data_IF_304980217086
#
_entry.id   IF_304980217086
#
_cell.length_a   1.000
_cell.length_b   1.000
_cell.length_c   1.000
_cell.angle_alpha   90.00
_cell.angle_beta   90.00
_cell.angle_gamma   90.00
#
_symmetry.space_group_name_H-M   'P 1'
#
loop_
_entity.id
_entity.type
_entity.pdbx_description
1 polymer ?
#
# COMPACT_ATOMS: atom_id res chain seq x y z
N UNK A 1 2.99 6.81 7.36
CA UNK A 1 3.38 5.81 6.99
C UNK A 1 2.00 4.58 7.60
N UNK A 2 1.62 3.55 7.50
CA UNK A 2 1.07 2.52 7.44
C UNK A 2 1.91 1.51 7.02
N UNK A 3 2.80 0.53 7.90
CA UNK A 3 3.56 -0.50 7.29
C UNK A 3 3.24 -2.00 8.17
N UNK A 4 3.02 -2.69 7.35
CA UNK A 4 2.47 -3.70 7.68
C UNK A 4 3.16 -4.96 8.14
N UNK A 5 4.09 -5.19 8.80
CA UNK A 5 5.10 -6.19 9.17
C UNK A 5 5.05 -7.32 9.08
N UNK A 6 3.82 -8.19 9.23
CA UNK A 6 2.93 -9.10 9.54
C UNK A 6 1.81 -8.97 8.52
N UNK A 7 1.47 -9.94 7.78
CA UNK A 7 0.01 -10.20 7.06
C UNK A 7 -0.83 -11.12 7.22
N UNK A 8 -0.38 -12.24 7.75
CA UNK A 8 -1.51 -13.24 8.35
C UNK A 8 -1.19 -14.43 9.50
N UNK A 9 -1.70 -14.14 10.41
CA UNK A 9 -3.30 -13.49 10.30
C UNK A 9 -3.43 -12.42 10.22
N UNK A 10 -4.44 -11.76 9.32
CA UNK A 10 -4.87 -10.31 9.33
C UNK A 10 -5.32 -10.14 10.31
N UNK A 11 -5.52 -9.01 11.23
CA UNK A 11 -6.65 -8.14 12.23
C UNK A 11 -7.21 -7.50 11.21
N UNK A 12 -8.28 -8.11 10.46
CA UNK A 12 -9.48 -7.03 9.87
C UNK A 12 -10.30 -5.78 10.39
N UNK A 13 -10.77 -6.44 11.80
CA UNK A 13 -11.06 -5.18 12.54
C UNK A 13 -10.42 -4.13 12.84
N UNK A 14 -9.36 -4.20 13.14
CA UNK A 14 -8.02 -3.08 13.76
C UNK A 14 -7.45 -2.31 12.23
N UNK A 15 -7.40 -3.29 11.61
CA UNK A 15 -6.70 -2.70 10.02
C UNK A 15 -7.54 -1.78 9.34
N UNK A 16 -8.70 -2.18 9.13
CA UNK A 16 -9.99 -1.60 8.97
C UNK A 16 -10.24 -0.03 9.22
N UNK A 17 -10.33 -0.31 10.86
CA UNK A 17 -10.49 0.73 11.54
C UNK A 17 -9.07 1.74 11.81
N UNK A 18 -8.01 1.68 11.27
CA UNK A 18 -7.03 2.74 10.71
C UNK A 18 -7.09 3.08 9.58
N UNK A 19 -7.40 2.10 8.44
CA UNK A 19 -7.73 2.70 6.85
C UNK A 19 -8.47 3.98 6.78
N UNK A 20 -9.91 3.85 7.63
CA UNK A 20 -11.05 4.42 7.69
C UNK A 20 -10.36 5.95 7.96
N UNK A 21 -9.79 5.96 8.41
CA UNK A 21 -9.06 7.68 8.81
C UNK A 21 -8.02 8.13 7.79
N UNK A 22 -7.82 7.22 6.63
CA UNK A 22 -7.00 7.53 5.66
C UNK A 22 -7.59 8.33 4.20
N UNK A 23 -7.51 9.76 4.40
CA UNK A 23 -7.85 10.35 3.74
C UNK A 23 -7.71 10.06 2.15
N UNK A 24 -6.23 9.59 1.79
CA UNK A 24 -5.46 9.13 0.40
C UNK A 24 -4.38 8.56 0.76
N UNK A 25 -4.64 7.45 -0.32
CA UNK A 25 -3.66 6.40 -0.05
C UNK A 25 -2.40 6.03 -1.12
N UNK A 26 -1.52 5.73 -1.22
CA UNK A 26 -0.53 5.17 -2.40
C UNK A 26 -0.30 3.52 -1.43
N UNK A 27 -0.17 2.51 -1.92
CA UNK A 27 0.17 1.27 -1.97
C UNK A 27 1.36 1.27 -2.71
N UNK A 28 2.66 0.88 -1.59
CA UNK A 28 3.67 0.83 -2.07
C UNK A 28 4.56 -0.77 -2.28
N UNK A 29 4.24 -1.35 -3.70
CA UNK A 29 4.82 -2.94 -3.10
C UNK A 29 5.91 -2.61 -4.23
N UNK A 30 6.66 -3.73 -4.06
CA UNK A 30 7.40 -4.40 -4.79
C UNK A 30 7.77 -5.57 -5.62
N UNK A 31 6.57 -5.70 -6.34
CA UNK A 31 6.06 -6.68 -7.40
C UNK A 31 5.59 -6.19 -8.72
N UNK A 32 4.89 -6.94 -9.42
CA UNK A 32 4.37 -6.37 -10.15
C UNK A 32 3.06 -6.39 -9.95
N UNK A 33 1.84 -7.44 -9.61
CA UNK A 33 0.69 -7.92 -9.65
C UNK A 33 0.03 -6.91 -8.23
N UNK A 34 0.36 -6.43 -7.83
CA UNK A 34 -0.13 -5.48 -6.40
C UNK A 34 -1.15 -6.65 -5.42
N UNK A 35 -0.20 -7.76 -5.67
CA UNK A 35 -0.54 -8.90 -4.60
C UNK A 35 -0.91 -8.53 -3.07
N UNK A 36 -0.48 -7.09 -2.72
CA UNK A 36 -0.87 -6.82 -1.39
C UNK A 36 -1.61 -5.61 -1.26
N UNK A 37 -2.27 -5.35 -1.98
CA UNK A 37 -3.21 -4.00 -2.28
C UNK A 37 -4.37 -5.09 -2.64
N UNK A 38 -3.97 -6.23 -3.49
CA UNK A 38 -5.18 -7.08 -3.53
C UNK A 38 -5.99 -8.02 -2.37
N UNK A 39 -4.64 -8.47 -1.43
CA UNK A 39 -5.15 -8.90 -0.19
C UNK A 39 -5.86 -8.32 0.80
N UNK A 40 -5.43 -6.50 0.77
CA UNK A 40 -5.53 -5.74 1.62
C UNK A 40 -7.19 -5.60 1.69
N UNK A 41 -7.52 -5.47 -0.17
CA UNK A 41 -8.54 -5.29 -0.47
C UNK A 41 -10.00 -6.47 -0.42
N UNK A 42 -9.48 -7.82 -0.47
CA UNK A 42 -10.50 -9.03 -0.12
C UNK A 42 -10.22 -9.09 1.53
N UNK A 43 -9.48 -8.55 2.26
CA UNK A 43 -9.79 -8.75 3.49
C UNK A 43 -10.80 -7.71 4.58
N UNK A 44 -10.30 -6.73 3.89
CA UNK A 44 -10.79 -5.36 4.42
C UNK A 44 -11.95 -4.77 3.45
N UNK A 45 -12.11 -4.90 2.91
CA UNK A 45 -12.63 -4.25 1.50
C UNK A 45 -12.27 -2.64 1.26
N UNK A 46 -11.54 -2.48 1.38
CA UNK A 46 -10.12 -1.11 1.77
C UNK A 46 -9.62 -0.99 0.11
N UNK A 47 -10.03 -0.24 -0.78
CA UNK A 47 -9.35 -0.01 -2.13
C UNK A 47 -8.72 1.00 -2.27
N UNK A 48 -7.05 0.83 -2.26
CA UNK A 48 -6.13 2.12 -2.55
C UNK A 48 -6.45 2.89 -3.51
N UNK A 49 -6.10 4.46 -3.08
CA UNK A 49 -6.23 5.17 -4.08
C UNK A 49 -5.55 4.74 -5.00
N UNK A 50 -4.33 4.84 -5.27
CA UNK A 50 -3.01 4.93 -5.95
C UNK A 50 -2.29 3.92 -5.49
N UNK A 51 -1.41 3.48 -6.59
CA UNK A 51 -0.50 2.20 -6.65
C UNK A 51 1.12 2.54 -6.99
N UNK A 52 2.05 2.46 -6.00
CA UNK A 52 3.66 2.22 -6.77
C UNK A 52 4.10 1.29 -6.73
N UNK A 53 4.21 0.46 -8.12
CA UNK A 53 5.17 -1.10 -8.07
C UNK A 53 6.50 -0.76 -8.12
N UNK A 54 7.16 -1.62 -8.24
CA UNK A 54 8.50 -1.69 -8.83
C UNK A 54 8.53 -3.16 -8.83
N UNK A 55 9.84 -3.56 -10.01
CA UNK A 55 9.77 -4.79 -10.54
C UNK A 55 10.93 -5.09 -11.06
N UNK A 56 11.69 -4.14 -10.84
CA UNK A 56 13.07 -3.89 -11.99
C UNK A 56 14.79 -4.36 -11.07
N UNK A 57 13.75 -5.49 -10.02
CA UNK A 57 14.73 -6.22 -9.04
C UNK A 57 15.98 -4.95 -8.06
N UNK A 58 15.54 -3.41 -8.13
CA UNK A 58 16.25 -2.30 -7.55
C UNK A 58 15.23 -2.00 -5.95
N UNK A 59 16.21 -1.39 -5.37
CA UNK A 59 15.20 -1.20 -4.05
C UNK A 59 14.52 0.18 -4.33
N UNK A 60 13.29 0.60 -3.78
CA UNK A 60 12.91 2.43 -4.19
C UNK A 60 13.80 2.99 -3.32
N UNK A 61 14.34 3.67 -4.33
CA UNK A 61 15.06 5.23 -4.23
C UNK A 61 14.19 6.59 -3.43
N UNK A 62 14.67 6.83 -2.14
CA UNK A 62 13.86 8.22 -2.00
C UNK A 62 13.07 9.10 -2.83
N UNK A 63 13.68 9.25 -4.08
CA UNK A 63 13.79 10.25 -5.24
C UNK A 63 12.48 9.82 -5.80
N UNK A 64 12.28 8.60 -5.57
CA UNK A 64 11.13 8.18 -6.53
C UNK A 64 9.97 7.99 -5.89
N UNK A 65 10.06 7.67 -4.76
CA UNK A 65 8.95 7.42 -3.61
C UNK A 65 8.39 9.18 -3.46
N UNK A 66 9.17 10.32 -3.31
CA UNK A 66 8.72 11.68 -3.52
C UNK A 66 8.31 11.92 -4.37
N UNK A 67 8.76 11.93 -5.96
CA UNK A 67 8.42 11.93 -7.11
C UNK A 67 6.66 11.31 -7.00
N UNK A 68 7.01 9.82 -6.92
CA UNK A 68 4.88 9.80 -6.86
C UNK A 68 4.60 10.22 -5.66
N UNK A 69 4.77 10.82 -4.96
CA UNK A 69 3.95 11.39 -4.04
C UNK A 69 3.45 12.74 -4.44
N UNK A 70 4.28 14.05 -4.85
CA UNK A 70 4.08 15.06 -5.70
C UNK A 70 3.59 14.74 -6.70
N UNK A 71 3.49 13.59 -7.30
CA UNK A 71 1.95 13.93 -8.37
C UNK A 71 0.83 13.47 -8.13
N UNK A 72 0.54 12.95 -6.90
CA UNK A 72 -0.30 12.24 -6.40
C UNK A 72 -1.09 13.41 -5.10
N UNK A 73 -0.26 14.01 -4.64
CA UNK A 73 -0.83 15.66 -3.63
C UNK A 73 -0.19 17.09 -3.84
#
# INVERSE_FOLDING_TARGET
>A
VLHFNHLYPLNTKIVRKELDKIKGSICIEANYDGLFSSYLYEKTGYKCDETFFKYDGRPFFVEEVIKKIEQNF
#
